data_IF_262872376940
#
_entry.id   IF_262872376940
#
_cell.length_a   1.000
_cell.length_b   1.000
_cell.length_c   1.000
_cell.angle_alpha   90.00
_cell.angle_beta   90.00
_cell.angle_gamma   90.00
#
_symmetry.space_group_name_H-M   'P 1'
#
loop_
_entity.id
_entity.type
_entity.pdbx_description
1 polymer ?
#
# COMPACT_ATOMS: atom_id res chain seq x y z
N UNK A 1 -11.29 4.56 -39.01
CA UNK A 1 -10.86 3.80 -38.67
C UNK A 1 -9.72 4.08 -37.89
N UNK A 2 -8.21 4.53 -38.62
CA UNK A 2 -7.00 4.85 -37.86
C UNK A 2 -7.02 5.31 -36.52
N UNK A 3 -7.74 6.60 -36.49
CA UNK A 3 -8.12 7.45 -35.31
C UNK A 3 -8.47 6.94 -34.02
N UNK A 4 -9.84 5.49 -34.25
CA UNK A 4 -10.15 4.85 -33.30
C UNK A 4 -8.96 4.13 -32.98
N UNK A 5 -8.05 2.92 -33.70
CA UNK A 5 -7.50 2.23 -33.20
C UNK A 5 -6.19 3.48 -32.36
N UNK A 6 -5.75 4.39 -32.96
CA UNK A 6 -4.72 5.21 -32.24
C UNK A 6 -5.26 5.27 -30.88
N UNK A 7 -6.73 5.67 -30.37
CA UNK A 7 -6.98 6.25 -29.11
C UNK A 7 -7.24 4.64 -28.37
N UNK A 8 -7.58 3.32 -28.35
CA UNK A 8 -7.50 2.24 -28.28
C UNK A 8 -6.11 1.86 -27.53
N UNK A 9 -5.11 2.14 -28.60
CA UNK A 9 -3.48 2.13 -28.32
C UNK A 9 -3.16 2.53 -27.09
N UNK A 10 -3.85 3.95 -27.53
CA UNK A 10 -3.17 5.05 -25.83
C UNK A 10 -4.21 4.59 -24.50
N UNK A 11 -5.12 4.41 -24.05
CA UNK A 11 -5.78 3.97 -23.36
C UNK A 11 -5.22 2.08 -23.06
N UNK A 12 -4.72 1.78 -23.80
CA UNK A 12 -4.18 0.50 -23.26
C UNK A 12 -2.91 0.50 -22.82
N UNK A 13 -1.96 1.60 -23.06
CA UNK A 13 -0.53 1.91 -22.91
C UNK A 13 -0.87 3.21 -21.84
N UNK A 14 -1.85 3.54 -21.66
CA UNK A 14 -1.96 4.51 -20.18
C UNK A 14 -2.60 3.36 -18.92
N UNK A 15 -3.00 2.40 -19.28
CA UNK A 15 -3.42 1.30 -18.51
C UNK A 15 -2.58 0.11 -17.85
N UNK A 16 -1.44 0.31 -18.85
CA UNK A 16 -0.30 -0.59 -18.50
C UNK A 16 0.79 0.25 -17.84
N UNK A 17 1.07 1.73 -18.06
CA UNK A 17 1.79 2.44 -17.71
C UNK A 17 1.36 3.43 -16.64
N UNK A 18 0.10 2.52 -15.91
CA UNK A 18 -0.55 3.52 -14.57
C UNK A 18 0.61 4.20 -14.20
N UNK A 19 1.28 3.30 -13.04
CA UNK A 19 1.80 3.42 -12.04
C UNK A 19 3.00 4.33 -12.42
N UNK A 20 3.38 4.32 -13.68
CA UNK A 20 4.72 5.36 -14.48
C UNK A 20 3.94 6.51 -14.52
N UNK A 21 2.90 6.81 -15.12
CA UNK A 21 2.07 8.06 -15.23
C UNK A 21 2.03 8.94 -13.63
N UNK A 22 1.54 7.86 -12.70
CA UNK A 22 1.09 8.31 -11.54
C UNK A 22 2.20 8.87 -10.36
N UNK A 23 3.30 8.05 -10.70
CA UNK A 23 4.71 8.58 -10.24
C UNK A 23 5.25 9.56 -11.06
N UNK A 24 4.91 10.12 -12.25
CA UNK A 24 5.31 11.44 -12.78
C UNK A 24 4.87 12.73 -11.89
N UNK A 25 3.67 12.63 -11.79
CA UNK A 25 3.41 13.28 -11.20
C UNK A 25 2.60 13.76 -9.48
N UNK A 26 2.74 12.81 -8.77
CA UNK A 26 2.56 12.57 -7.73
C UNK A 26 3.52 12.13 -6.72
N UNK A 27 4.51 12.49 -5.48
CA UNK A 27 5.38 12.40 -4.76
C UNK A 27 4.75 12.23 -2.97
N UNK A 28 5.14 11.52 -2.42
CA UNK A 28 5.10 11.20 -0.84
C UNK A 28 5.99 12.00 0.35
N UNK A 29 5.82 12.35 0.56
CA UNK A 29 6.85 12.94 1.86
C UNK A 29 6.35 12.42 3.88
N UNK A 30 7.36 12.08 4.08
CA UNK A 30 6.88 10.59 5.25
C UNK A 30 7.04 12.36 6.08
N UNK A 31 6.07 12.04 7.21
CA UNK A 31 5.71 13.42 8.41
C UNK A 31 5.93 12.46 9.47
N UNK A 32 5.70 11.14 9.57
CA UNK A 32 5.59 10.23 10.80
C UNK A 32 5.42 9.02 10.90
N UNK A 33 5.27 8.14 11.78
CA UNK A 33 5.36 6.34 11.75
C UNK A 33 4.13 6.34 12.57
N UNK A 34 3.43 4.77 12.76
CA UNK A 34 2.66 4.13 13.67
C UNK A 34 3.44 2.93 13.17
N UNK A 35 3.12 2.20 14.38
CA UNK A 35 3.69 0.80 15.31
C UNK A 35 2.80 -0.26 14.04
N UNK A 36 3.43 -1.02 13.94
CA UNK A 36 3.56 -1.98 12.98
C UNK A 36 3.00 -3.17 14.38
N UNK A 37 2.00 -4.05 14.19
CA UNK A 37 1.39 -4.81 15.53
C UNK A 37 1.09 -5.60 14.83
N UNK A 38 1.65 -7.16 15.19
CA UNK A 38 1.50 -8.58 15.09
C UNK A 38 0.02 -9.00 15.43
N UNK A 39 -0.60 -9.73 14.27
CA UNK A 39 -2.22 -9.84 14.10
C UNK A 39 -2.24 -11.69 14.96
N UNK A 40 -3.37 -12.26 15.35
CA UNK A 40 -3.18 -13.08 15.82
C UNK A 40 -4.02 -13.98 14.49
N UNK A 41 -4.95 -13.71 13.91
CA UNK A 41 -6.02 -14.21 12.97
C UNK A 41 -5.73 -15.54 12.49
N UNK A 42 -6.07 -16.79 12.78
CA UNK A 42 -5.45 -18.28 11.84
C UNK A 42 -5.78 -18.25 10.88
N UNK A 43 -7.10 -18.03 10.31
CA UNK A 43 -6.93 -17.95 8.94
C UNK A 43 -6.14 -17.44 7.64
N UNK A 44 -5.79 -15.70 8.29
CA UNK A 44 -5.09 -15.26 7.28
C UNK A 44 -3.60 -15.60 7.61
N UNK A 45 -2.72 -16.40 8.80
CA UNK A 45 -1.56 -16.77 8.76
C UNK A 45 -2.10 -17.58 7.92
N UNK A 46 -2.57 -18.68 7.96
CA UNK A 46 -2.79 -19.87 7.38
C UNK A 46 -2.47 -19.61 5.41
N UNK A 47 -3.46 -18.76 4.96
CA UNK A 47 -3.47 -18.40 3.49
C UNK A 47 -2.18 -17.72 3.50
N UNK A 48 -1.05 -17.29 4.36
CA UNK A 48 -0.02 -16.20 3.98
C UNK A 48 0.98 -17.34 4.18
N UNK A 49 1.17 -18.49 4.86
CA UNK A 49 1.76 -19.26 5.53
C UNK A 49 1.85 -20.70 3.70
N UNK A 50 0.73 -20.53 2.86
CA UNK A 50 0.78 -21.50 1.97
C UNK A 50 1.17 -20.51 0.77
N UNK A 51 1.38 -19.41 0.79
CA UNK A 51 2.02 -19.16 -0.29
C UNK A 51 3.47 -19.24 -0.19
N UNK A 52 3.81 -19.68 -1.60
CA UNK A 52 5.42 -20.11 -1.77
C UNK A 52 6.38 -19.13 -2.37
N UNK A 53 5.80 -17.95 -2.75
CA UNK A 53 6.63 -16.68 -3.28
C UNK A 53 7.49 -16.10 -1.87
N UNK A 54 8.85 -16.05 -2.50
CA UNK A 54 10.05 -16.45 -1.39
C UNK A 54 10.52 -14.50 -1.59
N UNK A 55 10.22 -14.14 -3.12
CA UNK A 55 11.17 -12.69 -3.02
C UNK A 55 10.04 -11.48 -2.40
N UNK A 56 10.73 -10.04 -2.95
CA UNK A 56 9.79 -9.41 -1.44
C UNK A 56 8.59 -8.69 -2.75
N UNK A 57 8.99 -8.50 -3.35
CA UNK A 57 8.06 -7.89 -4.97
C UNK A 57 6.73 -9.20 -4.78
N UNK A 58 6.99 -10.45 -4.46
CA UNK A 58 6.13 -11.09 -5.05
C UNK A 58 5.31 -11.31 -3.34
N UNK A 59 5.77 -11.01 -2.22
CA UNK A 59 5.70 -10.84 -1.08
C UNK A 59 4.71 -9.66 -0.60
N UNK A 60 5.24 -8.21 -1.33
CA UNK A 60 4.39 -7.26 -1.51
C UNK A 60 3.08 -7.12 -2.52
N UNK A 61 3.33 -8.15 -3.54
CA UNK A 61 1.94 -7.80 -4.47
C UNK A 61 0.80 -8.79 -3.80
N UNK A 62 1.37 -9.90 -3.38
CA UNK A 62 0.14 -10.59 -2.20
C UNK A 62 -0.42 -10.23 -0.99
N UNK A 63 0.26 -9.28 -0.17
CA UNK A 63 -0.17 -8.26 0.71
C UNK A 63 -0.84 -7.76 0.29
N UNK A 64 -0.88 -6.75 -0.33
CA UNK A 64 -1.46 -5.87 -1.55
C UNK A 64 -2.77 -6.57 -2.62
N UNK A 65 -2.90 -7.69 -2.85
CA UNK A 65 -3.51 -8.58 -3.26
C UNK A 65 -4.68 -9.31 -2.11
N UNK A 66 -4.11 -9.55 -1.14
CA UNK A 66 -4.93 -9.82 -0.27
C UNK A 66 -5.49 -8.61 0.91
N UNK A 67 -5.15 -7.92 1.04
CA UNK A 67 -5.47 -6.56 1.54
C UNK A 67 -7.07 -5.59 0.70
N UNK A 68 -6.58 -6.13 -0.87
CA UNK A 68 -7.62 -5.62 -1.74
C UNK A 68 -8.70 -7.13 -1.69
N UNK A 69 -8.28 -7.10 -1.42
CA UNK A 69 -9.80 -8.41 -1.36
C UNK A 69 -10.17 -8.94 -0.09
N UNK A 70 -9.55 -8.12 1.17
CA UNK A 70 -10.19 -8.56 2.64
C UNK A 70 -10.87 -7.43 2.93
N UNK A 71 -10.54 -6.29 2.17
CA UNK A 71 -10.77 -5.15 3.14
C UNK A 71 -11.61 -4.26 1.76
N UNK A 72 -12.74 -3.32 2.56
CA UNK A 72 -13.45 -2.46 1.53
C UNK A 72 -13.18 -0.84 1.88
N UNK A 73 -12.82 -0.05 1.16
CA UNK A 73 -12.38 1.52 1.27
C UNK A 73 -13.57 2.11 2.06
N UNK A 74 -13.27 3.01 3.50
CA UNK A 74 -13.98 3.87 3.88
C UNK A 74 -13.87 5.10 4.39
N UNK A 75 -14.77 6.11 4.57
CA UNK A 75 -14.11 7.47 4.77
C UNK A 75 -14.35 7.75 6.41
N UNK A 76 -15.11 6.62 6.85
CA UNK A 76 -15.76 7.02 8.63
C UNK A 76 -14.80 6.07 9.38
N UNK A 77 -14.69 6.79 10.69
CA UNK A 77 -13.73 5.88 11.73
C UNK A 77 -13.82 4.46 11.53
N UNK A 78 -12.62 3.96 10.68
CA UNK A 78 -12.33 2.51 11.26
C UNK A 78 -11.66 2.40 12.37
N UNK A 79 -11.40 1.09 12.40
CA UNK A 79 -10.03 0.32 12.97
C UNK A 79 -8.99 0.23 12.29
N UNK A 80 -8.02 0.13 13.61
CA UNK A 80 -6.68 -0.14 12.64
C UNK A 80 -5.98 -1.37 13.61
N UNK A 81 -6.55 -2.61 13.58
CA UNK A 81 -5.97 -3.49 14.72
C UNK A 81 -6.37 -4.77 13.43
N UNK A 82 -5.67 -5.19 12.62
CA UNK A 82 -5.36 -6.46 11.39
C UNK A 82 -6.99 -7.53 11.88
N UNK A 83 -6.65 -7.97 13.52
CA UNK A 83 -7.64 -8.77 13.97
C UNK A 83 -9.14 -8.44 13.99
N UNK A 84 -9.18 -6.87 13.85
CA UNK A 84 -10.30 -6.35 14.25
C UNK A 84 -10.98 -6.23 12.68
N UNK A 85 -9.77 -5.39 11.26
CA UNK A 85 -9.85 -6.04 10.23
C UNK A 85 -10.56 -6.56 9.31
N UNK A 86 -10.04 -7.91 9.54
CA UNK A 86 -10.54 -9.17 9.14
C UNK A 86 -11.72 -9.85 9.55
N UNK A 87 -12.36 -9.32 10.56
CA UNK A 87 -14.14 -8.92 10.61
C UNK A 87 -14.83 -8.20 10.14
N UNK A 88 -14.29 -6.80 10.60
CA UNK A 88 -15.33 -5.77 9.54
C UNK A 88 -15.07 -5.94 8.44
N UNK A 89 -13.93 -6.02 7.46
CA UNK A 89 -13.98 -5.83 5.93
C UNK A 89 -13.97 -4.82 5.66
N UNK A 90 -13.96 -3.51 6.49
CA UNK A 90 -14.23 -1.84 6.12
C UNK A 90 -12.86 -1.73 7.34
N UNK A 91 -12.50 -0.58 6.18
CA UNK A 91 -10.85 -0.01 6.27
C UNK A 91 -11.07 1.40 6.11
N UNK A 92 -10.12 2.89 6.22
CA UNK A 92 -10.02 3.85 5.89
C UNK A 92 -8.05 3.86 5.36
N UNK A 93 -7.44 4.62 5.02
CA UNK A 93 -6.36 4.69 4.73
C UNK A 93 -5.38 4.26 5.82
N UNK A 94 -5.91 4.77 7.47
CA UNK A 94 -5.17 4.06 8.61
C UNK A 94 -5.26 2.34 8.50
N UNK A 95 -6.41 2.08 8.71
CA UNK A 95 -6.88 1.12 8.77
C UNK A 95 -6.31 -0.28 7.43
N UNK A 96 -6.04 0.13 6.01
CA UNK A 96 -5.44 -0.58 4.84
C UNK A 96 -4.14 -0.46 5.20
N UNK A 97 -3.19 0.48 5.90
CA UNK A 97 -1.94 0.95 5.92
C UNK A 97 -1.65 0.04 7.26
N UNK A 98 -2.02 -0.70 8.34
CA UNK A 98 -2.08 -1.02 9.14
C UNK A 98 -2.09 -2.68 8.70
N UNK A 99 -3.17 -2.96 8.12
CA UNK A 99 -3.34 -4.39 7.68
C UNK A 99 -2.45 -4.77 7.03
N UNK A 100 -1.51 -3.80 5.79
CA UNK A 100 -0.88 -4.18 4.49
C UNK A 100 0.43 -4.42 5.38
N UNK A 101 1.12 -3.72 5.93
CA UNK A 101 1.79 -3.42 6.92
C UNK A 101 2.10 -4.91 7.89
N UNK A 102 1.24 -4.93 8.41
CA UNK A 102 1.35 -6.00 9.26
C UNK A 102 1.18 -7.46 8.46
N UNK A 103 0.56 -7.64 7.57
CA UNK A 103 0.74 -9.09 6.57
C UNK A 103 2.02 -9.10 5.90
N UNK A 104 2.93 -8.01 5.31
CA UNK A 104 3.80 -7.83 4.88
C UNK A 104 4.82 -8.51 6.38
N UNK A 105 4.82 -8.19 7.30
CA UNK A 105 5.81 -8.08 8.28
C UNK A 105 6.09 -9.86 8.76
N UNK A 106 4.22 -10.24 8.75
CA UNK A 106 4.12 -11.37 9.27
C UNK A 106 5.08 -12.60 8.18
N UNK A 107 4.26 -12.24 6.57
CA UNK A 107 5.27 -13.09 5.52
C UNK A 107 7.18 -13.07 5.93
N UNK A 108 7.63 -11.77 6.46
CA UNK A 108 9.15 -11.43 6.30
C UNK A 108 9.53 -12.35 7.39
N UNK A 109 8.60 -12.56 8.86
CA UNK A 109 8.48 -13.35 9.76
C UNK A 109 8.86 -14.81 9.82
N UNK A 110 7.87 -15.22 9.00
CA UNK A 110 7.58 -16.57 8.34
C UNK A 110 8.65 -17.00 7.41
N UNK A 111 8.92 -16.22 6.74
CA UNK A 111 10.36 -16.78 5.68
C UNK A 111 11.32 -16.30 5.92
N UNK A 112 11.87 -16.10 7.43
CA UNK A 112 12.51 -15.10 7.58
C UNK A 112 13.69 -14.60 6.77
N UNK A 113 13.46 -13.35 6.27
CA UNK A 113 13.62 -12.25 5.67
C UNK A 113 13.90 -11.10 6.57
N UNK A 114 12.79 -11.28 7.49
CA UNK A 114 13.16 -9.67 8.91
C UNK A 114 14.69 -9.42 9.09
N UNK A 115 15.47 -10.06 9.15
CA UNK A 115 16.85 -9.45 8.93
C UNK A 115 17.08 -9.33 8.35
N UNK A 116 17.07 -8.93 6.93
CA UNK A 116 17.02 -8.08 5.54
C UNK A 116 16.16 -7.07 5.49
N UNK A 117 14.85 -7.16 6.06
CA UNK A 117 13.81 -6.40 4.83
C UNK A 117 13.16 -5.75 6.50
N UNK A 118 13.03 -4.71 6.17
CA UNK A 118 11.71 -4.13 7.45
C UNK A 118 10.68 -3.02 6.79
N UNK A 119 9.97 -3.75 7.59
CA UNK A 119 8.83 -2.85 7.54
C UNK A 119 7.84 -1.35 8.29
N UNK A 120 7.88 -0.61 7.79
CA UNK A 120 7.40 0.63 8.02
C UNK A 120 5.51 1.05 8.10
N UNK A 121 5.16 1.24 8.94
CA UNK A 121 3.19 2.05 8.38
C UNK A 121 4.06 3.29 8.65
N UNK A 122 4.29 4.26 7.62
CA UNK A 122 4.11 5.58 7.50
C UNK A 122 2.99 6.84 7.51
N UNK A 123 2.94 7.61 7.90
CA UNK A 123 2.41 9.03 7.70
C UNK A 123 3.04 9.91 6.80
N UNK A 124 2.06 10.30 6.13
CA UNK A 124 2.68 11.61 5.12
C UNK A 124 1.58 12.26 4.35
N UNK A 125 2.29 13.41 3.37
CA UNK A 125 1.76 14.03 2.80
C UNK A 125 1.92 13.76 1.62
N UNK A 126 0.83 14.10 0.79
CA UNK A 126 0.61 14.01 -0.90
C UNK A 126 0.96 15.11 -1.71
N UNK A 127 2.12 15.21 -2.72
CA UNK A 127 2.04 16.12 -3.65
C UNK A 127 1.81 15.79 -5.03
N UNK A 128 1.05 16.60 -5.48
CA UNK A 128 0.60 16.65 -6.67
C UNK A 128 1.84 18.29 -7.51
N UNK A 129 2.35 17.57 -8.77
CA UNK A 129 3.16 18.89 -9.55
C UNK A 129 3.98 19.59 -8.23
N UNK A 130 4.98 19.07 -7.15
CA UNK A 130 5.39 19.37 -6.09
C UNK A 130 4.28 20.56 -5.12
N UNK A 131 3.08 20.71 -5.33
CA UNK A 131 2.46 21.58 -4.66
C UNK A 131 1.26 20.01 -3.95
N UNK A 132 1.73 20.32 -2.55
CA UNK A 132 1.05 19.47 -0.98
C UNK A 132 -0.33 19.82 -0.96
N UNK A 133 -1.34 18.56 -1.92
CA UNK A 133 -2.61 18.44 -1.90
C UNK A 133 -3.41 18.46 -0.32
N UNK A 134 -2.60 17.96 0.46
CA UNK A 134 -3.45 17.55 1.36
C UNK A 134 -3.75 19.23 2.29
N UNK A 135 -2.97 20.33 1.92
CA UNK A 135 -3.93 21.53 2.44
C UNK A 135 -4.77 22.07 1.62
N UNK A 136 -5.78 21.32 0.84
CA UNK A 136 -7.11 21.75 0.12
C UNK A 136 -7.72 20.80 0.69
N UNK A 137 -7.48 20.16 1.62
CA UNK A 137 -8.04 18.64 2.27
C UNK A 137 -9.37 19.71 3.50
N UNK A 138 -10.65 19.39 3.59
CA UNK A 138 -11.13 19.97 4.75
C UNK A 138 -11.19 19.77 5.98
N UNK A 139 -11.29 18.11 5.70
CA UNK A 139 -11.55 17.12 6.55
C UNK A 139 -10.17 16.72 7.48
N UNK A 140 -10.35 17.21 8.76
CA UNK A 140 -9.16 16.50 9.67
C UNK A 140 -8.41 15.22 9.34
N UNK A 141 -9.57 14.37 8.90
CA UNK A 141 -9.57 13.14 8.37
C UNK A 141 -8.30 12.89 7.22
N UNK A 142 -8.05 13.74 6.42
CA UNK A 142 -7.69 13.60 5.03
C UNK A 142 -6.19 14.60 4.91
N UNK A 143 -6.29 15.08 6.32
CA UNK A 143 -4.63 16.20 6.41
C UNK A 143 -3.50 15.12 5.75
N UNK A 144 -3.27 14.40 6.66
CA UNK A 144 -2.33 12.72 6.12
C UNK A 144 -2.83 12.08 5.34
N UNK A 145 -2.07 11.09 5.38
CA UNK A 145 -2.32 9.78 4.58
C UNK A 145 -1.35 8.53 4.57
N UNK A 146 -1.74 7.59 5.35
CA UNK A 146 -0.67 6.53 5.61
C UNK A 146 -0.79 5.30 4.20
N UNK A 147 0.70 5.04 4.46
CA UNK A 147 1.32 4.19 3.51
C UNK A 147 2.40 3.25 4.14
N UNK A 148 2.76 2.24 3.01
CA UNK A 148 3.93 1.50 3.72
C UNK A 148 4.97 1.73 3.28
N UNK A 149 6.02 1.40 3.72
CA UNK A 149 7.64 1.14 3.22
C UNK A 149 8.17 -0.06 3.64
N UNK A 150 8.57 -0.82 2.44
CA UNK A 150 9.40 -1.62 2.85
C UNK A 150 10.97 -1.26 2.40
N UNK A 151 12.14 -2.11 3.66
CA UNK A 151 13.34 -1.26 3.01
C UNK A 151 14.05 -2.61 3.50
N UNK A 152 15.02 -2.61 2.26
CA UNK A 152 16.42 -3.43 2.74
C UNK A 152 17.27 -2.89 3.80
N UNK A 153 17.87 -3.29 4.93
CA UNK A 153 18.66 -2.87 5.90
C UNK A 153 19.96 -2.92 5.26
N UNK A 154 20.28 -3.53 4.32
CA UNK A 154 21.53 -3.86 4.15
C UNK A 154 21.88 -3.07 2.57
N UNK A 155 20.85 -3.07 1.41
CA UNK A 155 21.13 -2.24 0.67
C UNK A 155 20.58 -1.08 0.92
N UNK A 156 20.25 -0.97 1.38
CA UNK A 156 18.98 0.89 1.36
C UNK A 156 17.74 0.89 0.30
N UNK A 157 18.09 -0.36 -0.38
CA UNK A 157 16.48 0.01 -1.65
C UNK A 157 15.35 0.10 -0.40
N UNK A 158 14.20 1.30 -1.11
CA UNK A 158 13.66 1.25 -0.25
C UNK A 158 11.79 1.09 -1.13
N UNK A 159 10.88 0.69 -0.96
CA UNK A 159 9.71 0.57 -1.48
C UNK A 159 8.92 1.14 -1.02
N UNK A 160 7.67 1.95 -1.32
CA UNK A 160 7.12 2.49 -0.78
C UNK A 160 5.94 2.17 -1.99
N UNK A 161 4.35 1.79 -0.84
CA UNK A 161 3.37 1.13 -1.37
C UNK A 161 2.64 1.85 -0.27
N UNK A 162 1.00 1.73 -1.48
CA UNK A 162 -0.46 2.18 -0.91
C UNK A 162 -1.18 1.79 -1.47
N UNK A 163 -1.73 0.61 -0.41
CA UNK A 163 -2.75 -0.23 -0.52
C UNK A 163 -4.17 0.36 -0.13
N UNK A 164 -4.28 1.66 -0.27
CA UNK A 164 -5.58 2.21 -0.75
C UNK A 164 -5.77 3.02 -2.04
N UNK A 165 -4.76 3.28 -2.66
CA UNK A 165 -4.11 3.51 -3.91
C UNK A 165 -4.35 2.71 -4.93
N UNK A 166 -3.64 1.37 -4.57
CA UNK A 166 -3.29 0.40 -5.39
C UNK A 166 -5.05 -0.39 -5.20
N UNK A 167 -6.44 -0.24 -4.28
CA UNK A 167 -7.02 -0.97 -4.57
C UNK A 167 -8.00 0.07 -5.59
N UNK A 168 -8.25 1.33 -5.33
CA UNK A 168 -8.76 1.74 -6.00
C UNK A 168 -7.64 1.84 -7.62
N UNK A 169 -6.87 1.96 -7.75
CA UNK A 169 -5.89 2.56 -9.12
C UNK A 169 -5.18 1.10 -9.60
N UNK A 170 -4.63 0.35 -9.29
CA UNK A 170 -3.88 -0.73 -9.32
C UNK A 170 -2.54 -0.42 -9.20
N UNK A 171 -2.30 0.67 -8.38
CA UNK A 171 -0.91 1.28 -8.57
C UNK A 171 -0.27 0.81 -7.23
N UNK A 172 0.72 -0.15 -7.75
CA UNK A 172 1.54 -0.83 -6.84
C UNK A 172 2.83 0.05 -6.37
N UNK A 173 3.53 1.02 -6.51
CA UNK A 173 4.34 1.51 -5.87
C UNK A 173 4.18 3.06 -6.15
N UNK A 174 4.36 3.63 -4.75
CA UNK A 174 4.76 5.05 -4.66
C UNK A 174 6.23 5.72 -5.05
N UNK A 175 6.11 7.19 -5.16
CA UNK A 175 7.76 7.74 -5.06
C UNK A 175 7.41 8.47 -4.02
N UNK A 176 8.78 8.30 -2.93
CA UNK A 176 8.90 9.37 -2.03
C UNK A 176 9.73 10.99 -2.20
N UNK A 177 9.12 11.57 -1.46
CA UNK A 177 10.12 12.87 -2.34
C UNK A 177 11.86 13.16 -1.38
#
# INVERSE_FOLDING_TARGET
>A
MKKAGIFFILIFAAILCRSCLFNTFFRYNVIGERKVVQFKDRELRTFLDNQKKNDINDIIQSALEKSTSDLSFSFEKCDNKTDILVKTKKANCVGYSAYLASTIQYMLNSKKLNDKWRVSHKVGNIFFLQMNINNYMKSKFFRDHDFVIVENTETKEVIAIDGTLYDYFGINRIKLK
#
